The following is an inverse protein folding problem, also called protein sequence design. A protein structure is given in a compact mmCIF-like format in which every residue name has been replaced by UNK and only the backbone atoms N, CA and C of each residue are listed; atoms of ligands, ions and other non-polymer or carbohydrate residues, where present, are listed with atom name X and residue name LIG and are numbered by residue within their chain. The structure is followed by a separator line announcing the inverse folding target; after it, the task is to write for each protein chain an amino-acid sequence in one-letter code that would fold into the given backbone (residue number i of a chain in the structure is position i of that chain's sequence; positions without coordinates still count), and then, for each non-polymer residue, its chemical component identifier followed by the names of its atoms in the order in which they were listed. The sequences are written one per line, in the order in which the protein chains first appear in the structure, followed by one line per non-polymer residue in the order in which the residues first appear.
data_IF_108974703470
#
_entry.id   IF_108974703470
#
_cell.length_a   1.000
_cell.length_b   1.000
_cell.length_c   1.000
_cell.angle_alpha   90.00
_cell.angle_beta   90.00
_cell.angle_gamma   90.00
#
_symmetry.space_group_name_H-M   'P 1'
#
loop_
_entity.id
_entity.type
_entity.pdbx_description
1 polymer ?
#
# COMPACT_ATOMS: atom_id res chain seq x y z
N UNK A 1 -15.54 -8.60 11.97
CA UNK A 1 -14.56 -7.90 11.19
C UNK A 1 -14.44 -6.56 12.07
N UNK A 2 -13.28 -5.84 12.13
CA UNK A 2 -13.07 -4.44 12.45
C UNK A 2 -13.52 -3.58 11.05
N UNK A 3 -13.89 -2.72 11.02
CA UNK A 3 -14.52 -1.87 10.26
C UNK A 3 -12.26 -1.18 9.69
N UNK A 4 -12.90 -1.55 8.10
CA UNK A 4 -11.60 -1.41 7.19
C UNK A 4 -11.80 -0.14 6.11
N UNK A 5 -10.54 0.71 6.80
CA UNK A 5 -10.48 2.17 5.97
C UNK A 5 -9.64 2.58 5.10
N UNK A 6 -9.09 1.17 4.60
CA UNK A 6 -8.00 1.33 2.87
C UNK A 6 -6.56 1.47 3.65
N UNK A 7 -6.45 1.51 5.50
CA UNK A 7 -5.26 1.48 5.87
C UNK A 7 -4.46 -0.21 5.16
N UNK A 8 -3.36 -0.13 5.07
CA UNK A 8 -2.40 -0.85 4.59
C UNK A 8 -1.81 -2.13 5.72
N UNK A 9 -1.51 -1.60 6.61
CA UNK A 9 -1.23 -2.77 7.96
C UNK A 9 -2.24 -3.15 8.18
N UNK A 10 -3.25 -3.04 8.23
CA UNK A 10 -4.61 -3.73 8.35
C UNK A 10 -5.42 -4.23 7.18
N UNK A 11 -4.44 -4.75 6.25
CA UNK A 11 -5.53 -5.29 5.07
C UNK A 11 -5.47 -7.12 5.69
N UNK A 12 -4.45 -7.38 5.43
CA UNK A 12 -3.69 -8.48 6.29
C UNK A 12 -4.80 -9.32 6.68
N UNK A 13 -5.05 -8.26 8.00
CA UNK A 13 -5.70 -8.53 9.25
C UNK A 13 -7.90 -8.55 9.26
N UNK A 14 -8.02 -7.23 8.12
CA UNK A 14 -9.16 -7.61 7.49
C UNK A 14 -9.54 -8.83 6.34
N UNK A 15 -8.73 -9.75 6.07
CA UNK A 15 -9.00 -10.26 5.02
C UNK A 15 -8.97 -11.76 5.83
N UNK A 16 -7.80 -11.74 7.09
CA UNK A 16 -8.50 -12.82 7.70
C UNK A 16 -9.65 -12.88 8.22
N UNK A 17 -10.24 -11.60 8.84
CA UNK A 17 -11.15 -11.31 9.86
C UNK A 17 -12.63 -12.62 9.00
N UNK A 18 -12.76 -11.52 7.52
CA UNK A 18 -13.85 -12.25 6.86
C UNK A 18 -13.50 -13.42 6.33
N UNK A 19 -12.45 -14.08 6.57
CA UNK A 19 -12.11 -15.67 6.20
C UNK A 19 -13.17 -16.68 7.43
N UNK A 20 -12.49 -15.89 8.27
CA UNK A 20 -13.01 -16.85 9.85
C UNK A 20 -14.75 -16.19 9.88
N UNK A 21 -15.10 -14.91 9.41
CA UNK A 21 -16.74 -14.92 9.48
C UNK A 21 -17.45 -15.77 8.17
N UNK A 22 -16.88 -15.95 7.13
CA UNK A 22 -17.09 -17.32 6.59
C UNK A 22 -17.14 -18.47 6.99
N UNK A 23 -16.14 -18.98 7.63
CA UNK A 23 -15.88 -19.97 7.80
C UNK A 23 -16.81 -20.33 9.61
N UNK A 24 -17.40 -19.65 9.34
CA UNK A 24 -17.95 -19.79 11.30
C UNK A 24 -19.49 -19.84 11.02
N UNK A 25 -20.31 -19.32 10.09
CA UNK A 25 -21.77 -19.14 9.54
C UNK A 25 -21.24 -19.73 7.96
N UNK A 26 -21.14 -21.00 7.10
CA UNK A 26 -21.00 -21.18 6.17
C UNK A 26 -22.75 -21.24 5.43
N UNK A 27 -23.51 -21.30 6.19
CA UNK A 27 -25.31 -21.34 5.99
C UNK A 27 -25.47 -20.01 5.34
N UNK A 28 -25.11 -18.89 6.75
CA UNK A 28 -25.02 -17.50 6.10
C UNK A 28 -24.22 -17.08 4.79
N UNK A 29 -23.65 -17.68 4.66
CA UNK A 29 -22.39 -17.10 3.58
C UNK A 29 -22.04 -18.65 2.51
N UNK A 30 -23.33 -18.97 2.42
CA UNK A 30 -23.68 -20.09 1.09
C UNK A 30 -23.38 -19.74 -0.20
N UNK A 31 -23.42 -18.31 -0.22
CA UNK A 31 -23.47 -17.36 -1.76
C UNK A 31 -22.56 -16.87 -1.82
N UNK A 32 -21.63 -15.91 -3.30
CA UNK A 32 -20.42 -15.29 -3.49
C UNK A 32 -20.83 -13.87 -3.11
N UNK A 33 -22.32 -13.27 -3.46
CA UNK A 33 -23.18 -12.14 -3.46
C UNK A 33 -22.92 -11.76 -1.83
N UNK A 34 -23.39 -12.91 -1.01
CA UNK A 34 -23.30 -12.53 0.18
C UNK A 34 -21.99 -12.33 1.40
N UNK A 35 -20.85 -13.06 1.00
CA UNK A 35 -19.84 -12.67 0.57
C UNK A 35 -19.07 -11.82 0.59
N UNK A 36 -19.53 -11.16 -0.53
CA UNK A 36 -19.49 -9.48 -1.14
C UNK A 36 -19.47 -8.68 -0.31
N UNK A 37 -20.87 -8.84 -0.30
CA UNK A 37 -22.02 -7.48 0.35
C UNK A 37 -21.12 -7.41 2.22
N UNK A 38 -21.44 -8.50 2.08
CA UNK A 38 -20.85 -8.12 3.63
C UNK A 38 -19.45 -7.75 3.72
N UNK A 39 -18.38 -8.37 2.60
CA UNK A 39 -17.37 -7.59 3.21
C UNK A 39 -17.24 -6.17 2.78
N UNK A 40 -18.29 -5.70 1.44
CA UNK A 40 -18.27 -4.36 1.62
C UNK A 40 -18.85 -3.52 2.88
N UNK A 41 -20.04 -4.16 3.34
CA UNK A 41 -20.39 -3.36 5.04
C UNK A 41 -19.85 -2.80 5.77
N UNK A 42 -18.20 -4.08 5.85
CA UNK A 42 -17.13 -3.29 6.65
C UNK A 42 -16.31 -1.76 6.30
N UNK A 43 -16.23 -2.12 4.81
CA UNK A 43 -15.56 -1.26 4.34
C UNK A 43 -15.48 0.42 4.49
N UNK A 44 -15.54 0.92 6.07
CA UNK A 44 -16.35 1.84 6.02
C UNK A 44 -16.06 3.17 6.30
N UNK A 45 -14.31 3.17 6.74
CA UNK A 45 -12.93 4.15 6.73
C UNK A 45 -12.69 5.03 5.22
N UNK A 46 -12.03 6.17 5.37
CA UNK A 46 -10.77 6.60 4.46
C UNK A 46 -11.25 6.25 3.28
N UNK A 47 -10.00 5.40 2.51
CA UNK A 47 -10.12 5.39 0.87
C UNK A 47 -11.41 3.99 0.66
N UNK A 48 -11.64 3.50 0.91
CA UNK A 48 -12.26 2.12 1.45
C UNK A 48 -13.64 2.10 1.20
N UNK A 49 -14.22 3.24 2.14
CA UNK A 49 -15.23 3.63 2.22
C UNK A 49 -16.04 4.11 0.87
N UNK A 50 -15.40 5.25 0.10
CA UNK A 50 -15.74 5.35 -1.16
C UNK A 50 -15.54 4.63 -2.46
N UNK A 51 -14.63 3.88 -2.26
CA UNK A 51 -14.87 2.19 -2.96
C UNK A 51 -15.64 1.06 -2.96
N UNK A 52 -16.48 0.92 -1.46
CA UNK A 52 -17.20 0.15 -1.50
C UNK A 52 -18.48 0.77 -1.82
N UNK A 53 -19.05 2.53 -1.36
CA UNK A 53 -20.12 3.16 -1.47
C UNK A 53 -20.44 2.38 -2.96
N UNK A 54 -19.17 2.86 -3.83
CA UNK A 54 -19.71 2.67 -5.92
C UNK A 54 -19.83 1.16 -6.37
N UNK A 55 -19.44 0.46 -5.17
CA UNK A 55 -19.62 -0.92 -5.85
C UNK A 55 -20.87 -1.57 -5.18
N UNK A 56 -21.07 -1.12 -4.38
CA UNK A 56 -22.10 -1.32 -3.80
C UNK A 56 -23.80 -0.72 -3.93
N UNK A 57 -23.45 0.48 -4.85
CA UNK A 57 -24.70 0.96 -5.99
C UNK A 57 -24.81 0.39 -7.18
N UNK A 58 -23.74 -0.36 -7.72
CA UNK A 58 -24.27 -1.31 -8.36
C UNK A 58 -24.84 -2.68 -8.27
N UNK A 59 -24.52 -3.05 -6.88
CA UNK A 59 -25.05 -4.23 -7.23
C UNK A 59 -26.77 -4.23 -6.61
N UNK A 60 -26.54 -2.86 -6.04
CA UNK A 60 -28.20 -2.31 -5.68
C UNK A 60 -28.78 -2.23 -6.88
N UNK A 61 -28.45 -2.19 -8.18
CA UNK A 61 -29.10 -1.86 -9.13
C UNK A 61 -29.10 -3.32 -10.22
N UNK A 62 -28.52 -4.32 -9.48
CA UNK A 62 -28.50 -5.77 -10.02
C UNK A 62 -27.29 -5.55 -10.82
N UNK A 63 -26.52 -4.69 -11.16
CA UNK A 63 -25.53 -4.81 -11.89
C UNK A 63 -24.01 -5.18 -11.01
N UNK A 64 -24.10 -7.26 -11.10
CA UNK A 64 -23.05 -7.24 -10.22
C UNK A 64 -21.55 -7.09 -10.64
N UNK A 65 -20.44 -6.58 -10.34
CA UNK A 65 -19.13 -6.16 -10.66
C UNK A 65 -18.56 -7.17 -10.60
N UNK A 66 -18.41 -8.45 -9.82
CA UNK A 66 -18.11 -9.72 -9.70
C UNK A 66 -18.97 -10.44 -9.53
N UNK A 67 -18.79 -11.84 -9.89
CA UNK A 67 -19.95 -12.66 -9.93
C UNK A 67 -19.32 -13.99 -8.57
N UNK A 68 -18.26 -14.10 -8.47
CA UNK A 68 -17.16 -14.91 -7.40
C UNK A 68 -16.60 -14.10 -5.97
N UNK A 69 -16.47 -14.55 -4.92
CA UNK A 69 -15.64 -13.96 -4.06
C UNK A 69 -14.09 -14.10 -4.61
N UNK A 70 -13.99 -14.73 -5.71
CA UNK A 70 -12.51 -15.07 -6.33
C UNK A 70 -12.14 -13.69 -6.55
N UNK A 71 -12.69 -13.36 -8.15
CA UNK A 71 -12.41 -12.11 -8.57
C UNK A 71 -12.92 -10.95 -7.47
N UNK A 72 -13.90 -10.78 -6.52
CA UNK A 72 -13.81 -9.49 -5.73
C UNK A 72 -12.51 -9.54 -5.12
N UNK A 73 -12.15 -10.39 -4.37
CA UNK A 73 -11.04 -10.69 -3.75
C UNK A 73 -9.41 -9.81 -4.57
N UNK A 74 -9.10 -10.79 -5.92
CA UNK A 74 -8.70 -9.97 -6.71
C UNK A 74 -8.34 -8.69 -6.70
N UNK A 75 -9.33 -8.18 -7.08
CA UNK A 75 -9.78 -6.61 -7.33
C UNK A 75 -9.28 -5.87 -5.90
N UNK A 76 -9.90 -6.12 -4.44
CA UNK A 76 -9.41 -5.85 -3.48
C UNK A 76 -8.10 -6.00 -3.01
N UNK A 77 -7.47 -6.79 -3.44
CA UNK A 77 -6.03 -6.84 -3.39
C UNK A 77 -5.35 -5.94 -3.97
N UNK A 78 -5.86 -6.09 -5.39
CA UNK A 78 -5.42 -4.98 -6.08
C UNK A 78 -5.21 -3.56 -5.90
N UNK A 79 -6.47 -3.15 -4.99
CA UNK A 79 -6.57 -1.75 -4.57
C UNK A 79 -5.77 -1.70 -3.49
N UNK A 80 -5.32 -2.33 -2.51
CA UNK A 80 -5.15 -2.13 -1.27
C UNK A 80 -3.92 -3.02 -0.91
N UNK A 81 -3.17 -4.23 -1.36
CA UNK A 81 -2.14 -4.22 -1.43
C UNK A 81 -1.09 -3.43 -2.24
N UNK A 82 -1.35 -3.01 -3.21
CA UNK A 82 -0.27 -1.71 -4.26
C UNK A 82 -0.33 -0.84 -3.17
N UNK A 83 -1.14 -0.26 -2.60
CA UNK A 83 -1.51 1.03 -1.59
C UNK A 83 -0.50 0.58 -0.61
N UNK A 84 -0.79 -0.30 0.23
CA UNK A 84 0.53 -0.98 1.13
C UNK A 84 1.91 -1.30 0.87
N UNK A 85 2.15 -1.64 -0.35
CA UNK A 85 3.55 -2.00 -0.54
C UNK A 85 4.10 -0.54 -0.90
N UNK A 86 3.17 0.99 -1.46
CA UNK A 86 3.69 1.66 -1.57
C UNK A 86 3.43 2.81 -0.17
N UNK A 87 2.81 2.90 0.66
CA UNK A 87 2.91 3.34 2.06
C UNK A 87 3.62 2.60 2.63
N UNK A 88 4.15 1.73 2.84
CA UNK A 88 5.11 1.06 3.65
C UNK A 88 6.51 1.19 2.83
N UNK A 89 6.68 1.34 1.72
CA UNK A 89 7.97 2.24 1.15
C UNK A 89 8.36 3.55 1.64
N UNK A 90 7.12 4.28 1.10
CA UNK A 90 7.48 5.80 1.50
C UNK A 90 7.63 6.16 2.88
N UNK A 91 7.16 5.56 4.12
CA UNK A 91 7.11 4.94 5.27
C UNK A 91 8.82 4.96 5.52
N UNK A 92 8.89 3.71 4.99
CA UNK A 92 10.63 3.42 5.11
C UNK A 92 11.50 4.55 4.55
N UNK A 93 11.08 4.51 3.49
CA UNK A 93 11.71 5.56 2.83
C UNK A 93 12.13 7.44 3.14
N UNK A 94 11.05 7.77 4.41
CA UNK A 94 11.16 8.75 4.76
C UNK A 94 11.98 8.55 6.34
N UNK A 95 11.95 7.42 6.32
CA UNK A 95 12.40 7.32 8.09
C UNK A 95 14.10 6.41 8.11
N UNK A 96 14.11 6.57 6.74
CA UNK A 96 15.45 5.47 6.33
C UNK A 96 16.76 6.88 6.69
N UNK A 97 17.80 6.60 7.62
CA UNK A 97 18.74 7.54 7.61
C UNK A 97 20.07 6.79 7.54
N UNK A 98 21.30 7.68 7.08
CA UNK A 98 22.98 6.86 7.16
C UNK A 98 22.87 6.67 8.38
N UNK A 99 22.89 7.53 9.03
CA UNK A 99 23.27 7.64 10.68
C UNK A 99 24.80 6.75 10.94
N UNK A 100 25.74 7.49 10.74
CA UNK A 100 27.00 6.56 10.63
C UNK A 100 27.13 5.26 10.19
N UNK A 101 26.60 4.85 9.52
CA UNK A 101 26.98 3.57 8.77
C UNK A 101 27.21 3.93 7.15
N UNK A 102 27.97 2.76 6.54
CA UNK A 102 28.41 2.80 5.04
C UNK A 102 27.46 3.49 4.44
N UNK A 103 27.66 4.53 3.96
CA UNK A 103 27.02 4.99 2.72
C UNK A 103 26.24 3.82 1.47
N UNK A 104 27.02 3.22 1.37
CA UNK A 104 26.37 1.62 0.45
C UNK A 104 25.08 0.78 0.92
N UNK A 105 25.30 0.96 2.11
CA UNK A 105 24.16 -0.01 2.84
C UNK A 105 23.01 1.21 3.54
N UNK A 106 23.20 2.86 3.49
CA UNK A 106 21.87 3.35 2.96
C UNK A 106 21.11 3.08 1.85
N UNK A 107 22.02 3.44 0.25
CA UNK A 107 21.81 3.20 -1.31
C UNK A 107 21.06 1.97 -1.34
N UNK A 108 22.10 0.48 -0.79
CA UNK A 108 21.34 -0.35 -0.86
C UNK A 108 19.57 -0.41 -0.46
N UNK A 109 19.63 -0.08 0.79
CA UNK A 109 18.21 0.06 1.32
C UNK A 109 16.68 0.93 0.42
N UNK A 110 18.06 2.38 0.39
CA UNK A 110 16.51 2.94 -0.67
C UNK A 110 16.35 2.21 -1.54
N UNK A 111 17.08 2.12 -2.28
CA UNK A 111 17.27 1.35 -4.21
C UNK A 111 16.39 0.06 -4.17
N UNK A 112 16.05 -0.70 -2.72
CA UNK A 112 15.05 -1.69 -2.64
C UNK A 112 13.66 -1.35 -2.09
N UNK A 113 13.66 -0.09 -2.02
CA UNK A 113 12.36 0.49 -1.47
C UNK A 113 11.68 1.60 -2.70
N UNK A 114 12.56 2.21 -3.77
CA UNK A 114 12.12 2.95 -4.28
C UNK A 114 11.13 2.68 -5.36
N UNK A 115 11.49 1.24 -6.09
CA UNK A 115 10.74 1.24 -6.87
C UNK A 115 8.96 1.05 -6.62
N UNK A 116 8.70 0.80 -5.49
CA UNK A 116 7.39 0.88 -4.56
C UNK A 116 6.82 2.39 -4.34
N UNK A 117 7.64 2.99 -4.06
CA UNK A 117 7.11 4.16 -3.05
C UNK A 117 6.39 5.46 -4.14
N UNK A 118 6.87 4.85 -5.42
CA UNK A 118 5.83 6.10 -6.29
C UNK A 118 6.48 7.59 -6.31
N UNK A 119 7.62 7.63 -5.84
CA UNK A 119 7.95 9.13 -5.83
C UNK A 119 9.16 9.27 -6.89
N UNK A 120 8.67 10.70 -7.33
CA UNK A 120 9.65 10.99 -8.39
C UNK A 120 10.66 11.33 -8.24
N UNK A 121 12.32 11.57 -9.20
CA UNK A 121 13.46 11.95 -8.98
C UNK A 121 13.28 12.95 -8.32
N UNK A 122 12.79 13.71 -8.08
CA UNK A 122 13.05 15.29 -6.89
C UNK A 122 12.64 15.08 -6.02
N UNK A 123 11.51 14.20 -5.48
CA UNK A 123 11.22 13.76 -3.92
C UNK A 123 12.27 12.42 -3.75
N UNK A 124 13.00 11.73 -4.50
CA UNK A 124 14.04 10.97 -4.20
C UNK A 124 15.12 11.43 -3.51
N UNK A 125 15.90 12.93 -4.52
CA UNK A 125 16.68 13.35 -4.37
C UNK A 125 16.43 14.08 -3.12
N UNK A 126 15.68 15.11 -2.75
CA UNK A 126 15.14 15.49 -1.64
C UNK A 126 15.46 14.53 -0.07
N UNK A 127 15.00 13.18 -0.37
CA UNK A 127 14.90 12.17 0.64
C UNK A 127 16.09 12.22 0.82
N UNK A 128 17.05 11.80 -0.01
CA UNK A 128 18.64 11.53 -0.21
C UNK A 128 19.43 12.67 0.43
N UNK A 129 18.76 13.92 -0.14
CA UNK A 129 19.44 15.53 0.50
C UNK A 129 19.45 15.50 2.49
N UNK A 130 17.93 14.93 2.71
CA UNK A 130 17.85 15.08 4.23
C UNK A 130 18.45 13.75 5.16
N UNK A 131 18.52 12.75 4.35
CA UNK A 131 18.88 11.52 4.94
C UNK A 131 20.34 10.45 5.52
N UNK A 132 20.79 11.51 4.41
CA UNK A 132 22.53 11.37 4.23
C UNK A 132 23.10 12.30 5.57
N UNK A 133 24.15 11.50 6.17
CA UNK A 133 25.34 12.51 6.67
C UNK A 133 25.63 13.25 6.13
N UNK A 134 25.59 14.98 6.79
CA UNK A 134 26.07 16.60 6.24
C UNK A 134 26.96 16.37 5.99
N UNK A 135 28.17 15.48 6.36
CA UNK A 135 29.49 15.51 5.65
C UNK A 135 29.44 15.38 4.59
N UNK A 136 29.02 13.49 4.04
CA UNK A 136 28.85 13.27 3.18
C UNK A 136 27.90 14.59 2.05
N UNK A 137 26.89 14.67 2.08
CA UNK A 137 26.34 15.66 1.50
C UNK A 137 27.05 17.02 1.05
N UNK A 138 27.36 17.51 2.19
CA UNK A 138 28.85 18.68 1.86
C UNK A 138 29.67 18.43 1.17
N UNK A 139 30.45 17.02 0.85
CA UNK A 139 31.57 16.62 0.12
C UNK A 139 30.55 16.33 -1.32
N UNK A 140 29.22 15.72 -1.69
CA UNK A 140 29.02 15.60 -2.70
C UNK A 140 28.62 17.00 -4.38
N UNK A 141 28.32 18.16 -2.76
CA UNK A 141 28.48 19.57 -3.79
C UNK A 141 29.22 19.86 -3.83
N UNK A 142 30.15 20.03 -2.83
CA UNK A 142 31.74 20.47 -3.11
C UNK A 142 32.66 20.06 -4.17
N UNK A 143 32.37 18.73 -4.70
CA UNK A 143 32.67 17.81 -5.57
C UNK A 143 32.24 18.49 -7.07
N UNK A 144 32.85 19.34 -7.48
CA UNK A 144 32.94 20.08 -8.44
C UNK A 144 33.26 19.77 -10.44
N UNK A 145 32.31 18.75 -10.20
CA UNK A 145 32.41 18.08 -11.39
C UNK A 145 31.32 17.31 -11.33
N UNK A 146 29.59 17.02 -12.21
CA UNK A 146 29.25 16.19 -12.44
C UNK A 146 29.52 14.85 -13.01
N UNK A 147 29.66 13.52 -12.84
CA UNK A 147 29.89 12.57 -13.81
C UNK A 147 29.60 12.94 -15.11
N UNK A 148 30.32 13.24 -16.30
CA UNK A 148 30.23 13.21 -17.46
C UNK A 148 29.48 11.71 -17.85
N UNK A 149 28.63 11.29 -18.53
CA UNK A 149 28.24 10.29 -18.79
C UNK A 149 28.90 9.75 -19.74
N UNK A 150 29.23 8.36 -19.14
CA UNK A 150 29.90 7.66 -20.26
C UNK A 150 28.22 6.35 -21.03
#
# INVERSE_FOLDING_TARGET
PQPFDGSSGKFREFLSDLRLCFLADPVQFDTNRKCIIFALSYMKGGSAHAWAMNISDHYARGEEVWVTWMQFEVALRGRFVMVDRKVEAQEKLRSLQQSGHPAEVFFDKFEAQRPYSGFNNDACVNLVRYNLDRCLVDAIYNQNELPHQW
#
